data_IF_688009588270
#
_entry.id   IF_688009588270
#
_cell.length_a   1.000
_cell.length_b   1.000
_cell.length_c   1.000
_cell.angle_alpha   90.00
_cell.angle_beta   90.00
_cell.angle_gamma   90.00
#
_symmetry.space_group_name_H-M   'P 1'
#
loop_
_entity.id
_entity.type
_entity.pdbx_description
1 polymer ?
#
# COMPACT_ATOMS: atom_id res chain seq x y z
N UNK A 1 -27.64 25.10 44.13
CA UNK A 1 -28.19 24.57 43.43
C UNK A 1 -27.57 24.39 42.47
N UNK A 2 -26.59 23.39 42.13
CA UNK A 2 -25.79 23.56 40.79
C UNK A 2 -25.85 22.58 40.09
N UNK A 3 -26.72 22.43 39.24
CA UNK A 3 -26.97 21.52 37.72
C UNK A 3 -26.02 21.52 36.91
N UNK A 4 -25.00 20.01 37.21
CA UNK A 4 -24.10 19.72 36.47
C UNK A 4 -24.78 19.10 35.12
N UNK A 5 -24.96 19.45 34.08
CA UNK A 5 -25.48 18.94 33.00
C UNK A 5 -24.79 17.87 32.02
N UNK A 6 -24.47 16.88 32.74
CA UNK A 6 -23.13 16.08 31.90
C UNK A 6 -23.99 15.68 30.78
N UNK A 7 -23.23 16.27 29.53
CA UNK A 7 -23.49 16.07 28.33
C UNK A 7 -22.06 15.04 28.07
N UNK A 8 -23.36 13.91 27.96
CA UNK A 8 -21.75 12.49 27.78
C UNK A 8 -21.63 12.94 25.99
N UNK A 9 -20.39 13.32 26.12
CA UNK A 9 -19.89 13.59 24.43
C UNK A 9 -19.88 12.29 23.84
N UNK A 10 -20.72 11.77 22.88
CA UNK A 10 -21.10 10.74 22.15
C UNK A 10 -19.89 10.60 21.09
N UNK A 11 -18.64 10.60 21.27
CA UNK A 11 -17.53 10.57 20.27
C UNK A 11 -18.10 9.34 19.51
N UNK A 12 -18.40 9.31 18.15
CA UNK A 12 -18.33 7.74 17.53
C UNK A 12 -17.21 7.10 17.35
N UNK A 13 -18.28 5.71 18.23
CA UNK A 13 -16.91 4.66 18.26
C UNK A 13 -15.89 4.88 16.76
N UNK A 14 -14.39 4.18 17.05
CA UNK A 14 -13.48 4.48 15.84
C UNK A 14 -13.67 3.59 15.22
N UNK A 15 -13.64 3.46 13.46
CA UNK A 15 -13.89 2.79 12.31
C UNK A 15 -13.50 1.55 13.14
N UNK A 16 -14.12 0.53 12.28
CA UNK A 16 -13.31 -0.83 12.64
C UNK A 16 -12.23 -1.02 11.81
N UNK A 17 -11.55 -2.00 11.90
CA UNK A 17 -10.16 -2.37 10.81
C UNK A 17 -11.03 -3.11 9.35
N UNK A 18 -10.76 -2.48 8.87
CA UNK A 18 -11.46 -3.04 7.07
C UNK A 18 -11.11 -4.80 7.13
N UNK A 19 -12.14 -5.31 7.09
CA UNK A 19 -11.96 -6.67 7.29
C UNK A 19 -11.34 -7.46 6.10
N UNK A 20 -10.78 -7.24 5.46
CA UNK A 20 -9.81 -7.49 3.96
C UNK A 20 -8.10 -7.63 4.24
N UNK A 21 -8.03 -7.09 5.23
CA UNK A 21 -6.46 -7.21 5.64
C UNK A 21 -5.91 -8.59 6.33
N UNK A 22 -6.81 -9.70 7.19
CA UNK A 22 -6.30 -10.36 7.80
C UNK A 22 -5.75 -11.60 6.86
N UNK A 23 -4.71 -11.55 6.82
CA UNK A 23 -3.54 -12.66 7.20
C UNK A 23 -4.05 -13.01 8.74
N UNK A 24 -5.04 -13.39 8.62
CA UNK A 24 -5.49 -14.86 8.93
C UNK A 24 -4.87 -15.76 10.11
N UNK A 25 -5.03 -15.23 11.18
CA UNK A 25 -4.98 -16.23 12.75
C UNK A 25 -3.89 -15.03 13.62
N UNK A 26 -4.75 -14.70 14.50
CA UNK A 26 -4.55 -13.80 15.42
C UNK A 26 -4.55 -14.73 16.87
N UNK A 27 -3.55 -15.21 17.42
CA UNK A 27 -3.31 -15.39 18.73
C UNK A 27 -2.98 -14.72 20.15
N UNK A 28 -3.89 -15.30 21.22
CA UNK A 28 -3.13 -14.31 22.54
C UNK A 28 -1.59 -14.79 22.69
N UNK A 29 -1.14 -13.81 22.98
CA UNK A 29 0.47 -13.84 23.15
C UNK A 29 0.75 -14.93 24.57
N UNK A 30 -0.31 -14.94 25.67
CA UNK A 30 0.15 -15.76 26.35
C UNK A 30 -0.68 -17.61 26.84
N UNK A 31 -1.85 -17.34 25.91
CA UNK A 31 -2.58 -18.62 26.26
C UNK A 31 -2.63 -19.23 24.70
N UNK A 32 -2.27 -18.85 23.54
CA UNK A 32 -2.62 -19.23 22.17
C UNK A 32 -4.10 -19.19 21.51
N UNK A 33 -4.89 -18.72 22.19
CA UNK A 33 -6.60 -18.96 21.76
C UNK A 33 -6.80 -17.59 20.76
N UNK A 34 -7.32 -17.65 20.14
CA UNK A 34 -7.60 -16.64 19.20
C UNK A 34 -7.87 -15.39 20.45
N UNK A 35 -7.45 -14.22 19.54
CA UNK A 35 -7.19 -13.06 20.33
C UNK A 35 -7.51 -11.70 19.67
N UNK A 36 -8.89 -11.26 19.54
CA UNK A 36 -9.94 -10.36 18.95
C UNK A 36 -8.97 -8.59 19.28
N UNK A 37 -8.35 -8.97 21.16
CA UNK A 37 -7.86 -7.49 20.86
C UNK A 37 -6.76 -7.46 21.01
N UNK A 38 -6.36 -6.09 20.46
CA UNK A 38 -5.37 -5.63 20.55
C UNK A 38 -4.62 -4.84 21.74
N UNK A 39 -3.46 -4.70 22.30
CA UNK A 39 -2.69 -3.87 23.08
C UNK A 39 -2.99 -2.01 22.10
N UNK A 40 -4.06 -1.53 23.50
CA UNK A 40 -3.98 -0.27 22.99
C UNK A 40 -2.98 0.66 22.57
N UNK A 41 -2.54 0.95 23.38
CA UNK A 41 -1.07 1.30 23.55
C UNK A 41 -0.36 1.15 22.48
N UNK A 42 0.50 0.01 22.30
CA UNK A 42 1.70 -0.70 20.94
C UNK A 42 0.59 -0.97 19.47
N UNK A 43 -0.60 -1.39 20.37
CA UNK A 43 -1.26 -2.31 18.60
C UNK A 43 -0.67 -3.18 17.89
N UNK A 44 0.48 -3.65 18.44
CA UNK A 44 1.17 -5.61 18.26
C UNK A 44 0.73 -6.30 18.67
N UNK A 45 1.20 -6.42 20.09
CA UNK A 45 0.62 -7.27 20.78
C UNK A 45 -1.00 -7.73 20.80
N UNK A 46 -1.04 -9.11 20.62
CA UNK A 46 -2.68 -9.32 20.82
C UNK A 46 -2.86 -10.31 22.00
N UNK A 47 -4.41 -10.37 22.58
CA UNK A 47 -4.84 -10.60 23.89
C UNK A 47 -6.09 -11.21 23.33
N UNK A 48 -6.65 -12.56 24.24
CA UNK A 48 -8.28 -13.09 24.27
C UNK A 48 -8.65 -11.82 25.13
N UNK A 49 -8.21 -11.60 26.40
CA UNK A 49 -9.09 -10.68 27.57
C UNK A 49 -8.23 -10.02 27.89
N UNK A 50 -8.31 -9.03 28.65
CA UNK A 50 -7.57 -8.08 29.95
C UNK A 50 -6.77 -8.95 30.65
N UNK A 51 -7.86 -10.02 31.13
CA UNK A 51 -6.58 -10.93 32.20
C UNK A 51 -5.39 -11.55 31.44
N UNK A 52 -5.26 -11.85 30.57
CA UNK A 52 -3.89 -12.36 29.75
C UNK A 52 -3.05 -10.95 29.62
N UNK A 53 -3.90 -9.81 29.10
CA UNK A 53 -2.94 -8.52 28.90
C UNK A 53 -1.96 -8.24 30.54
N UNK A 54 -3.22 -8.32 31.58
CA UNK A 54 -2.60 -8.15 32.86
C UNK A 54 -1.68 -8.96 33.23
N UNK A 55 -1.21 -10.60 32.87
CA UNK A 55 -0.85 -11.35 33.13
C UNK A 55 0.70 -11.25 32.65
N UNK A 56 0.82 -10.83 31.14
CA UNK A 56 2.05 -10.41 30.14
C UNK A 56 2.23 -9.20 30.66
N UNK A 57 1.81 -8.17 31.30
CA UNK A 57 2.18 -7.19 31.37
C UNK A 57 3.84 -6.63 32.15
N UNK A 58 4.40 -7.49 33.03
CA UNK A 58 5.79 -7.45 33.22
C UNK A 58 6.70 -7.74 32.44
N UNK A 59 6.06 -8.56 31.02
CA UNK A 59 7.19 -8.59 30.14
C UNK A 59 6.95 -7.71 29.18
N UNK A 60 5.47 -7.76 28.76
CA UNK A 60 5.33 -6.51 27.49
C UNK A 60 5.27 -5.24 28.15
N UNK A 61 5.25 -4.55 28.81
CA UNK A 61 5.42 -3.40 29.15
C UNK A 61 7.19 -2.54 28.30
N UNK A 62 7.81 -3.50 28.29
CA UNK A 62 9.55 -3.11 27.86
C UNK A 62 9.33 -2.87 26.05
N UNK A 63 8.51 -4.06 25.73
CA UNK A 63 8.12 -4.65 24.05
C UNK A 63 7.32 -3.26 23.55
N UNK A 64 6.27 -3.22 24.96
CA UNK A 64 5.18 -1.96 24.48
C UNK A 64 5.97 -0.79 24.09
N UNK A 65 6.87 -0.56 24.89
CA UNK A 65 7.66 0.80 24.37
C UNK A 65 8.35 1.36 23.27
N UNK A 66 8.89 -0.27 22.61
CA UNK A 66 9.46 -0.26 21.81
C UNK A 66 8.46 -0.13 20.81
N UNK A 67 7.41 -1.05 20.55
CA UNK A 67 6.74 -0.87 19.59
C UNK A 67 6.12 0.16 19.13
N UNK A 68 5.61 0.74 20.31
CA UNK A 68 5.02 2.62 20.24
C UNK A 68 5.97 3.50 19.66
N UNK A 69 7.64 3.51 19.47
CA UNK A 69 8.36 3.83 18.86
C UNK A 69 8.53 3.52 17.80
N UNK A 70 8.83 2.56 17.53
CA UNK A 70 8.92 1.63 15.76
C UNK A 70 7.52 1.89 15.14
N UNK A 71 6.19 2.31 15.66
CA UNK A 71 5.33 2.73 15.13
C UNK A 71 5.41 4.27 15.27
N UNK A 72 5.44 4.87 15.71
CA UNK A 72 5.87 6.28 15.19
C UNK A 72 6.95 6.30 14.59
N UNK A 73 8.09 5.66 14.24
CA UNK A 73 8.59 5.56 13.20
C UNK A 73 8.51 5.26 11.72
N UNK A 74 7.82 4.06 11.95
CA UNK A 74 7.66 3.77 10.79
C UNK A 74 6.01 4.70 10.15
N UNK A 75 5.37 5.48 11.18
CA UNK A 75 4.77 6.41 10.28
C UNK A 75 5.17 7.33 10.02
N UNK A 76 6.49 7.99 10.84
CA UNK A 76 6.89 9.46 9.93
C UNK A 76 7.75 8.96 8.74
N UNK A 77 8.31 7.62 8.28
CA UNK A 77 8.78 6.97 7.02
C UNK A 77 7.69 7.04 6.33
N UNK A 78 6.03 6.64 6.20
CA UNK A 78 5.61 6.36 5.76
C UNK A 78 4.99 8.06 5.02
N UNK A 79 4.83 8.87 6.03
CA UNK A 79 4.87 10.29 5.83
C UNK A 79 5.65 11.23 4.52
N UNK A 80 6.55 10.56 5.12
CA UNK A 80 7.94 11.34 4.22
C UNK A 80 7.83 10.73 2.49
N UNK A 81 8.02 11.73 1.96
CA UNK A 81 8.32 11.24 0.37
C UNK A 81 9.65 10.55 0.23
N UNK A 82 9.80 10.02 -0.65
CA UNK A 82 10.95 9.49 -0.26
C UNK A 82 11.48 10.61 -1.84
N UNK A 83 13.48 10.60 -1.17
CA UNK A 83 13.74 11.45 -2.00
C UNK A 83 14.18 11.47 -3.27
N UNK A 84 14.27 12.44 -3.96
CA UNK A 84 14.35 11.96 -5.51
C UNK A 84 16.09 12.00 -5.53
N UNK A 85 16.54 10.44 -6.23
CA UNK A 85 17.64 10.05 -6.87
C UNK A 85 18.88 11.02 -7.65
N UNK A 86 19.77 10.41 -7.53
CA UNK A 86 20.73 11.12 -8.12
C UNK A 86 20.81 11.48 -9.58
N UNK A 87 21.12 12.74 -9.74
CA UNK A 87 21.10 12.22 -11.55
C UNK A 87 21.88 11.71 -12.52
N UNK A 88 21.85 11.83 -13.77
CA UNK A 88 22.95 10.52 -14.38
C UNK A 88 23.51 9.53 -13.73
N UNK A 89 23.01 8.62 -12.93
CA UNK A 89 23.34 7.92 -12.67
C UNK A 89 22.01 6.57 -12.58
N UNK A 90 21.71 5.16 -13.07
CA UNK A 90 20.79 4.32 -13.26
C UNK A 90 20.32 3.95 -11.80
N UNK A 91 19.05 4.00 -11.50
CA UNK A 91 18.49 4.15 -9.80
C UNK A 91 18.27 2.13 -10.00
N UNK A 92 18.44 1.80 -10.64
CA UNK A 92 17.81 0.56 -10.84
C UNK A 92 19.54 -0.48 -10.76
N UNK A 93 20.24 -0.47 -11.52
CA UNK A 93 21.44 -0.64 -11.12
C UNK A 93 23.08 -0.03 -11.02
N UNK A 94 22.65 0.88 -10.46
CA UNK A 94 23.88 2.30 -10.03
C UNK A 94 24.41 2.80 -10.62
N UNK A 95 24.97 1.66 -12.65
CA UNK A 95 25.29 2.40 -13.35
C UNK A 95 26.04 3.92 -13.71
N UNK A 96 26.64 4.81 -13.60
CA UNK A 96 27.08 5.98 -14.36
C UNK A 96 26.76 6.28 -15.10
N UNK A 97 26.58 7.23 -16.08
CA UNK A 97 26.17 7.25 -17.60
C UNK A 97 26.85 8.68 -17.95
N UNK A 98 27.99 7.66 -18.96
CA UNK A 98 28.83 8.41 -19.26
C UNK A 98 27.91 9.50 -20.62
N UNK A 99 29.17 9.67 -21.21
CA UNK A 99 28.23 10.78 -22.45
C UNK A 99 27.82 10.03 -23.57
N UNK A 100 26.53 10.13 -23.69
CA UNK A 100 25.75 9.51 -24.83
C UNK A 100 24.72 8.40 -24.58
N UNK A 101 24.55 8.24 -23.36
CA UNK A 101 23.92 7.34 -23.02
C UNK A 101 22.53 7.43 -22.25
N UNK A 102 21.07 7.53 -22.65
CA UNK A 102 20.14 8.14 -22.37
C UNK A 102 19.34 7.60 -20.84
N UNK A 103 19.31 7.61 -19.93
CA UNK A 103 18.23 7.35 -18.82
C UNK A 103 16.29 7.64 -19.04
N UNK A 104 16.11 6.54 -19.12
CA UNK A 104 14.52 7.12 -18.66
C UNK A 104 14.24 8.00 -17.48
N UNK A 105 13.51 8.83 -17.50
CA UNK A 105 13.52 9.55 -16.10
C UNK A 105 12.28 9.47 -15.95
N UNK A 106 12.03 9.39 -14.75
CA UNK A 106 10.04 9.57 -14.24
C UNK A 106 10.06 10.78 -13.74
N UNK A 107 9.21 11.67 -14.29
CA UNK A 107 9.72 12.84 -13.96
C UNK A 107 8.99 13.51 -12.72
N UNK A 108 8.07 12.43 -11.92
CA UNK A 108 7.38 12.37 -10.74
C UNK A 108 8.44 12.44 -9.71
N UNK A 109 8.73 11.17 -9.59
CA UNK A 109 9.52 10.77 -8.30
C UNK A 109 11.05 10.54 -8.74
N UNK A 110 11.33 11.11 -10.04
CA UNK A 110 13.45 10.95 -10.50
C UNK A 110 13.61 9.78 -10.26
N UNK A 111 12.83 8.43 -10.22
CA UNK A 111 13.78 7.64 -10.66
C UNK A 111 14.18 7.45 -12.32
N UNK A 112 15.28 6.93 -12.54
CA UNK A 112 15.99 6.64 -13.29
C UNK A 112 16.18 5.18 -13.95
N UNK A 113 16.16 5.16 -14.84
CA UNK A 113 16.79 3.56 -15.77
C UNK A 113 17.21 3.73 -16.93
N UNK A 114 18.18 3.00 -17.32
CA UNK A 114 18.89 2.90 -18.88
C UNK A 114 17.97 1.58 -19.13
N UNK A 115 18.49 1.75 -20.48
CA UNK A 115 17.38 0.26 -21.13
C UNK A 115 17.47 -1.14 -20.61
N UNK A 116 18.45 -1.14 -20.13
CA UNK A 116 18.73 -2.93 -20.14
C UNK A 116 17.35 -2.71 -18.60
N UNK A 117 17.65 -1.84 -18.02
CA UNK A 117 16.42 -1.54 -16.71
C UNK A 117 15.18 -1.59 -16.89
N UNK A 118 15.12 -0.88 -17.90
CA UNK A 118 13.34 -0.13 -18.38
C UNK A 118 12.89 -1.61 -18.68
N UNK A 119 13.35 -2.56 -19.01
CA UNK A 119 12.78 -4.15 -19.68
C UNK A 119 12.71 -4.98 -18.14
N UNK A 120 13.83 -4.54 -17.07
CA UNK A 120 14.22 -5.45 -16.27
C UNK A 120 13.31 -5.45 -15.20
N UNK A 121 12.50 -7.19 -14.68
CA UNK A 121 11.92 -7.21 -13.93
C UNK A 121 12.07 -6.48 -12.23
N UNK A 122 13.16 -6.27 -11.95
CA UNK A 122 12.96 -5.97 -10.66
C UNK A 122 13.87 -4.31 -10.59
N UNK A 123 14.41 -3.98 -12.04
CA UNK A 123 15.03 -2.24 -11.78
C UNK A 123 13.89 -1.40 -12.74
N UNK A 124 13.04 -1.73 -13.73
CA UNK A 124 12.42 -0.88 -14.47
C UNK A 124 11.26 -0.65 -13.95
N UNK A 125 10.92 -0.44 -12.58
CA UNK A 125 10.24 0.49 -12.37
C UNK A 125 10.14 1.71 -11.62
N UNK A 126 9.80 2.84 -11.48
CA UNK A 126 9.64 4.17 -10.70
C UNK A 126 8.79 3.30 -9.54
N UNK A 127 9.09 5.01 -8.88
CA UNK A 127 8.54 4.36 -7.37
C UNK A 127 7.17 5.27 -7.44
N UNK A 128 6.51 5.63 -8.32
CA UNK A 128 4.92 6.30 -8.64
C UNK A 128 3.97 4.83 -8.25
N UNK A 129 2.87 4.85 -7.64
CA UNK A 129 2.09 3.98 -6.66
C UNK A 129 1.28 3.79 -8.06
N UNK A 130 0.97 4.47 -9.15
CA UNK A 130 -0.37 4.58 -9.72
C UNK A 130 0.34 4.73 -11.42
N UNK A 131 1.67 4.88 -11.80
CA UNK A 131 2.34 4.99 -13.02
C UNK A 131 3.82 4.03 -12.91
N UNK A 132 4.33 3.98 -14.14
CA UNK A 132 5.27 3.66 -14.18
C UNK A 132 5.83 4.60 -15.35
N UNK A 133 7.21 5.44 -15.10
CA UNK A 133 7.85 6.33 -15.88
C UNK A 133 6.57 6.99 -16.68
N UNK A 134 5.58 7.60 -15.50
CA UNK A 134 4.51 8.49 -16.07
C UNK A 134 2.99 7.86 -16.65
N UNK A 135 3.45 6.66 -17.33
CA UNK A 135 1.99 5.84 -18.21
C UNK A 135 1.12 5.23 -16.93
N UNK A 136 0.13 5.68 -16.68
CA UNK A 136 -0.63 5.22 -15.91
C UNK A 136 -1.25 3.97 -15.86
N UNK A 137 -0.47 2.91 -14.75
CA UNK A 137 -1.23 1.54 -14.82
C UNK A 137 -2.79 1.57 -14.71
N UNK A 138 -3.81 2.52 -14.94
CA UNK A 138 -4.85 2.06 -15.23
C UNK A 138 -5.28 2.28 -17.04
N UNK A 139 -4.48 2.32 -17.41
CA UNK A 139 -4.30 1.95 -18.99
C UNK A 139 -3.19 1.32 -19.53
N UNK A 140 -2.61 0.58 -18.99
CA UNK A 140 -1.35 -0.19 -19.47
C UNK A 140 -1.28 -1.38 -18.40
N UNK A 141 -1.48 -2.01 -18.95
CA UNK A 141 -1.58 -3.65 -17.98
C UNK A 141 0.04 -3.73 -16.83
N UNK A 142 -0.48 -3.58 -15.75
CA UNK A 142 0.35 -3.98 -14.69
C UNK A 142 1.60 -4.76 -14.88
N UNK A 143 2.84 -5.22 -14.70
CA UNK A 143 3.26 -6.13 -14.98
C UNK A 143 3.88 -6.74 -12.88
N UNK A 144 3.35 -8.05 -13.29
CA UNK A 144 3.47 -8.59 -11.35
C UNK A 144 4.82 -7.96 -11.03
N UNK A 145 5.78 -7.27 -11.76
CA UNK A 145 7.47 -6.74 -10.74
C UNK A 145 7.24 -5.13 -10.31
N UNK A 146 5.84 -4.58 -11.33
CA UNK A 146 5.74 -3.13 -11.14
C UNK A 146 5.26 -2.66 -9.72
N UNK A 147 6.07 -2.35 -9.18
CA UNK A 147 5.70 -1.93 -7.68
C UNK A 147 5.95 -0.68 -7.23
N UNK A 148 5.77 0.17 -6.42
CA UNK A 148 5.92 1.63 -5.19
C UNK A 148 7.23 1.63 -5.52
N UNK A 149 7.85 0.96 -5.46
CA UNK A 149 9.16 1.43 -4.81
C UNK A 149 9.61 0.29 -3.17
N UNK A 150 8.33 0.17 -2.53
CA UNK A 150 7.67 -0.51 -1.29
C UNK A 150 7.88 -1.41 -1.32
N UNK A 151 7.52 -2.53 -2.88
CA UNK A 151 7.10 -3.67 -2.94
C UNK A 151 5.63 -3.64 -2.89
N UNK A 152 4.66 -2.92 -3.08
CA UNK A 152 3.44 -2.65 -3.04
C UNK A 152 3.10 -2.69 -4.30
N UNK A 153 2.16 -3.90 -5.41
CA UNK A 153 1.95 -3.23 -6.56
C UNK A 153 0.47 -2.73 -6.85
N UNK A 154 0.10 -1.90 -7.99
CA UNK A 154 -0.90 -1.49 -8.13
C UNK A 154 -2.54 -2.34 -8.12
N UNK A 155 -3.56 -1.35 -7.15
CA UNK A 155 -4.08 -2.04 -6.54
C UNK A 155 -5.79 -1.14 -6.75
N UNK A 156 -5.19 -0.21 -8.25
CA UNK A 156 -6.64 0.83 -8.32
C UNK A 156 -6.91 0.23 -9.54
N UNK A 157 -8.51 1.10 -9.88
CA UNK A 157 -8.71 0.69 -10.82
C UNK A 157 -8.15 0.80 -12.32
N UNK A 158 -8.40 -0.39 -13.07
CA UNK A 158 -8.11 -0.52 -14.31
C UNK A 158 -8.67 -0.40 -15.71
N UNK A 159 -8.74 0.04 -16.73
CA UNK A 159 -9.58 0.38 -18.03
C UNK A 159 -9.00 0.03 -19.53
N UNK A 160 -7.60 -1.28 -19.34
CA UNK A 160 -6.44 -0.86 -20.42
C UNK A 160 -7.09 -0.54 -21.73
N UNK A 161 -6.46 0.05 -22.61
CA UNK A 161 -6.74 0.33 -23.81
C UNK A 161 -6.11 -0.80 -24.42
N UNK A 162 -6.79 -1.52 -25.19
CA UNK A 162 -6.54 -2.96 -26.10
C UNK A 162 -6.28 -2.98 -27.45
N UNK A 163 -5.20 -2.88 -27.92
CA UNK A 163 -4.67 -2.86 -29.31
C UNK A 163 -5.58 -3.63 -29.85
N UNK A 164 -6.62 -3.69 -30.28
CA UNK A 164 -6.69 -4.89 -30.76
C UNK A 164 -8.38 -5.77 -30.62
N UNK A 165 -7.77 -6.09 -29.23
CA UNK A 165 -8.67 -7.71 -28.77
C UNK A 165 -9.44 -7.06 -27.27
N UNK A 166 -10.52 -6.91 -27.46
CA UNK A 166 -11.43 -5.84 -26.01
C UNK A 166 -11.55 -6.86 -25.20
N UNK A 167 -11.17 -6.94 -23.95
CA UNK A 167 -11.55 -7.60 -22.77
C UNK A 167 -12.89 -8.06 -22.81
N UNK A 168 -13.23 -9.42 -22.21
CA UNK A 168 -14.64 -9.48 -22.01
C UNK A 168 -15.45 -8.40 -21.81
N UNK A 169 -16.74 -8.45 -21.54
CA UNK A 169 -17.87 -7.13 -21.35
C UNK A 169 -17.83 -7.02 -19.81
N UNK A 170 -17.95 -8.25 -19.85
CA UNK A 170 -18.28 -8.65 -17.97
C UNK A 170 -17.40 -8.52 -17.26
N UNK A 171 -16.00 -8.40 -17.63
CA UNK A 171 -15.06 -7.55 -16.22
C UNK A 171 -15.04 -6.55 -16.02
N UNK A 172 -15.59 -5.55 -16.72
CA UNK A 172 -16.11 -4.58 -16.87
C UNK A 172 -17.23 -4.27 -15.67
N UNK A 173 -17.68 -2.58 -14.87
CA UNK A 173 -18.44 -2.58 -14.35
C UNK A 173 -19.55 -2.11 -15.10
N UNK A 174 -20.99 -2.73 -14.80
CA UNK A 174 -22.27 -2.07 -16.14
C UNK A 174 -22.21 -0.23 -15.94
N UNK A 175 -21.83 0.08 -15.20
CA UNK A 175 -21.88 1.60 -15.40
C UNK A 175 -20.78 2.63 -15.29
N UNK A 176 -20.35 3.19 -16.41
CA UNK A 176 -19.14 4.27 -16.50
C UNK A 176 -19.51 5.20 -15.30
N UNK A 177 -18.11 5.16 -14.63
CA UNK A 177 -17.45 6.29 -13.54
C UNK A 177 -16.02 6.66 -13.49
N UNK A 178 -16.04 7.65 -13.25
CA UNK A 178 -14.43 8.13 -12.83
C UNK A 178 -13.78 7.23 -12.53
N UNK A 179 -12.79 6.98 -12.94
CA UNK A 179 -11.20 6.00 -12.66
C UNK A 179 -10.71 6.88 -11.22
N UNK A 180 -10.27 6.01 -10.32
CA UNK A 180 -9.96 6.85 -9.05
C UNK A 180 -8.16 7.11 -9.96
N UNK A 181 -7.31 6.05 -10.46
CA UNK A 181 -6.67 6.93 -10.67
C UNK A 181 -6.17 8.26 -12.05
N UNK A 182 -6.95 7.81 -12.80
CA UNK A 182 -6.63 8.93 -13.56
C UNK A 182 -8.07 10.01 -13.86
N UNK A 183 -9.33 9.56 -13.33
CA UNK A 183 -10.39 10.57 -13.53
C UNK A 183 -11.09 10.78 -14.84
N UNK A 184 -10.67 9.87 -15.79
CA UNK A 184 -11.65 9.55 -16.88
C UNK A 184 -12.61 9.03 -16.90
N UNK A 185 -13.86 9.75 -17.05
CA UNK A 185 -14.91 8.60 -16.84
C UNK A 185 -15.24 7.54 -18.20
N UNK A 186 -14.98 6.21 -18.00
CA UNK A 186 -15.02 4.89 -18.59
C UNK A 186 -15.59 4.06 -18.28
N UNK A 187 -15.57 2.83 -18.68
CA UNK A 187 -15.89 1.46 -18.37
C UNK A 187 -14.48 1.11 -17.46
N UNK A 188 -14.80 0.69 -16.40
CA UNK A 188 -13.44 0.46 -15.12
C UNK A 188 -13.86 -1.30 -14.85
N UNK A 189 -12.92 -1.59 -14.79
CA UNK A 189 -12.84 -3.39 -14.77
C UNK A 189 -13.91 -3.23 -12.78
N UNK A 190 -14.45 -4.60 -12.68
CA UNK A 190 -15.02 -4.97 -11.26
C UNK A 190 -13.86 -5.47 -10.44
N UNK A 191 -14.13 -4.98 -9.25
CA UNK A 191 -12.95 -5.30 -7.92
C UNK A 191 -12.44 -6.48 -8.55
N UNK A 192 -13.13 -7.76 -8.38
CA UNK A 192 -12.38 -8.77 -8.62
C UNK A 192 -11.36 -8.93 -9.67
N UNK A 193 -11.46 -8.46 -10.94
CA UNK A 193 -11.25 -8.50 -12.36
C UNK A 193 -9.82 -7.44 -12.33
N UNK A 194 -9.38 -6.64 -11.16
CA UNK A 194 -8.49 -5.95 -11.20
C UNK A 194 -7.10 -6.36 -11.07
N UNK A 195 -6.95 -7.40 -10.62
CA UNK A 195 -5.79 -8.18 -9.98
C UNK A 195 -5.43 -9.22 -11.57
N UNK A 196 -4.15 -9.20 -12.45
CA UNK A 196 -4.55 -9.30 -13.96
C UNK A 196 -3.93 -10.99 -13.73
N UNK A 197 -3.56 -11.46 -12.24
CA UNK A 197 -2.92 -12.48 -12.04
C UNK A 197 -3.86 -13.46 -11.48
N UNK A 198 -4.80 -13.46 -11.19
CA UNK A 198 -5.84 -14.00 -10.72
C UNK A 198 -7.01 -15.19 -11.34
N UNK A 199 -7.30 -14.04 -13.10
CA UNK A 199 -7.84 -15.19 -14.13
C UNK A 199 -7.05 -15.52 -15.25
N UNK A 200 -5.61 -15.91 -14.70
CA UNK A 200 -4.83 -17.03 -15.66
C UNK A 200 -4.95 -18.11 -15.36
#
# INVERSE_FOLDING_TARGET
>A
MVIITLAAMLIPDPPHPLEEDRCGFAFCEVCMKEAPYTCSACRTTRYCSPRCQGADWRVHRQSCKIHQKLNEMNTRIALTPPKRPPLGQCTGCNAKVGEGRRLALCKDCGYQACGSCESHYSRGTCYCPNSNFGKKYCQMEPRWYHTNGRGRGYAGDRHPETHGQPYPSEMYEPVKRACDNCGLVTKVFKKEYRDPWVWH
#
